data_IF_668737698622
#
_entry.id   IF_668737698622
#
_cell.length_a   1.000
_cell.length_b   1.000
_cell.length_c   1.000
_cell.angle_alpha   90.00
_cell.angle_beta   90.00
_cell.angle_gamma   90.00
#
_symmetry.space_group_name_H-M   'P 1'
#
loop_
_entity.id
_entity.type
_entity.pdbx_description
1 polymer ?
#
# COMPACT_ATOMS: atom_id res chain seq x y z
N UNK A 1 29.75 9.59 74.61
CA UNK A 1 28.37 9.07 74.10
C UNK A 1 28.68 9.56 72.79
N UNK A 2 28.87 8.96 71.42
CA UNK A 2 28.54 10.03 70.03
C UNK A 2 27.28 9.15 69.52
N UNK A 3 26.70 10.71 69.43
CA UNK A 3 25.16 10.28 68.43
C UNK A 3 25.51 9.64 67.12
N UNK A 4 24.99 8.83 66.74
CA UNK A 4 24.81 7.99 64.73
C UNK A 4 23.93 8.91 64.68
N UNK A 5 24.03 9.86 63.74
CA UNK A 5 23.14 10.31 62.44
C UNK A 5 22.45 9.51 61.60
N UNK A 6 21.69 9.22 61.78
CA UNK A 6 20.83 8.38 60.74
C UNK A 6 21.02 8.50 59.15
N UNK A 7 21.66 7.81 58.47
CA UNK A 7 22.08 7.83 57.22
C UNK A 7 20.65 8.01 56.09
N UNK A 8 20.43 9.11 55.82
CA UNK A 8 19.25 9.66 55.07
C UNK A 8 19.54 8.75 53.74
N UNK A 9 18.55 8.05 53.52
CA UNK A 9 18.71 6.76 52.35
C UNK A 9 18.18 7.74 51.12
N UNK A 10 19.40 7.81 50.25
CA UNK A 10 19.29 8.44 49.28
C UNK A 10 17.56 8.42 48.43
N UNK A 11 16.88 8.93 48.65
CA UNK A 11 15.28 8.67 47.73
C UNK A 11 15.85 8.61 46.36
N UNK A 12 15.90 7.45 45.74
CA UNK A 12 15.51 7.50 44.26
C UNK A 12 14.09 7.88 43.61
N UNK A 13 14.22 9.20 43.24
CA UNK A 13 13.23 10.10 42.44
C UNK A 13 12.72 8.91 41.54
N UNK A 14 11.89 7.97 41.72
CA UNK A 14 11.07 7.61 40.45
C UNK A 14 11.22 8.59 39.50
N UNK A 15 11.59 8.39 38.61
CA UNK A 15 11.33 9.56 37.57
C UNK A 15 10.55 8.46 36.67
N UNK A 16 9.43 8.31 36.81
CA UNK A 16 8.54 7.08 35.41
C UNK A 16 8.07 8.29 34.42
N UNK A 17 9.40 9.00 34.47
CA UNK A 17 9.20 9.80 32.67
C UNK A 17 10.00 8.95 31.83
N UNK A 18 8.97 7.52 31.03
CA UNK A 18 9.16 6.99 30.09
C UNK A 18 10.65 6.20 29.83
N UNK A 19 10.17 5.16 30.25
CA UNK A 19 10.91 3.90 29.83
C UNK A 19 11.23 4.00 27.97
N UNK A 20 11.77 4.77 27.34
CA UNK A 20 12.26 5.29 26.32
C UNK A 20 12.95 4.79 25.65
N UNK A 21 13.21 3.32 26.01
CA UNK A 21 13.85 2.14 25.26
C UNK A 21 12.78 1.22 25.16
N UNK A 22 12.10 0.42 26.24
CA UNK A 22 10.54 0.34 25.89
C UNK A 22 9.25 1.13 24.71
N UNK A 23 9.60 1.85 24.55
CA UNK A 23 8.86 2.53 24.28
C UNK A 23 9.30 2.86 22.93
N UNK A 24 10.24 2.90 22.44
CA UNK A 24 11.10 3.07 21.18
C UNK A 24 10.58 1.67 20.60
N UNK A 25 10.91 0.83 21.47
CA UNK A 25 10.70 -1.17 21.36
C UNK A 25 9.02 -1.43 20.14
N UNK A 26 8.44 -0.59 21.20
CA UNK A 26 7.29 -0.29 20.88
C UNK A 26 6.80 -0.02 19.73
N UNK A 27 7.06 1.37 19.44
CA UNK A 27 6.65 1.98 18.17
C UNK A 27 7.28 1.30 16.94
N UNK A 28 8.53 0.65 17.22
CA UNK A 28 9.09 -0.21 15.79
C UNK A 28 8.03 -1.00 15.72
N UNK A 29 7.69 -2.19 16.82
CA UNK A 29 6.79 -3.60 16.64
C UNK A 29 5.46 -2.76 16.02
N UNK A 30 5.06 -1.43 16.25
CA UNK A 30 3.70 -1.37 15.71
C UNK A 30 4.12 -0.80 14.23
N UNK A 31 5.54 -0.56 13.64
CA UNK A 31 5.54 0.02 12.81
C UNK A 31 5.46 -0.95 11.93
N UNK A 32 6.16 -2.01 11.93
CA UNK A 32 6.17 -2.85 11.66
C UNK A 32 4.91 -4.21 11.09
N UNK A 33 4.28 -4.18 12.00
CA UNK A 33 3.16 -4.68 12.40
C UNK A 33 1.68 -3.36 11.44
N UNK A 34 2.20 -2.68 11.54
CA UNK A 34 1.13 -1.76 10.00
C UNK A 34 1.83 -1.74 8.82
N UNK A 35 3.18 -2.21 8.80
CA UNK A 35 3.79 -2.80 7.02
C UNK A 35 3.07 -3.96 6.73
N UNK A 36 3.38 -5.24 7.76
CA UNK A 36 3.13 -6.59 7.50
C UNK A 36 1.69 -6.71 6.96
N UNK A 37 0.77 -5.97 7.78
CA UNK A 37 -0.53 -6.07 7.78
C UNK A 37 -0.92 -5.91 6.12
N UNK A 38 -0.89 -4.30 5.43
CA UNK A 38 -0.71 -3.94 4.17
C UNK A 38 -0.08 -4.38 3.41
N UNK A 39 1.20 -4.79 3.50
CA UNK A 39 1.55 -5.68 2.54
C UNK A 39 1.39 -7.23 2.43
N UNK A 40 0.76 -7.82 2.96
CA UNK A 40 0.25 -9.05 3.44
C UNK A 40 -1.36 -9.24 2.99
N UNK A 41 -1.92 -8.21 2.54
CA UNK A 41 -3.51 -7.83 1.82
C UNK A 41 -3.80 -7.95 0.79
N UNK A 42 -4.87 -8.90 0.58
CA UNK A 42 -5.04 -8.66 -1.10
C UNK A 42 -5.17 -7.63 -2.03
N UNK A 43 -4.32 -6.86 -2.72
CA UNK A 43 -4.43 -5.62 -3.26
C UNK A 43 -5.07 -5.72 -4.28
N UNK A 44 -5.85 -6.83 -4.43
CA UNK A 44 -6.71 -6.69 -5.87
C UNK A 44 -7.79 -6.76 -5.73
N UNK A 45 -8.51 -6.88 -4.09
CA UNK A 45 -9.40 -6.66 -3.45
C UNK A 45 -10.11 -5.32 -2.75
N UNK A 46 -10.78 -4.61 -3.83
CA UNK A 46 -11.23 -3.19 -3.67
C UNK A 46 -11.71 -3.47 -2.57
N UNK A 47 -12.96 -3.97 -1.86
CA UNK A 47 -14.02 -4.00 -0.55
C UNK A 47 -12.96 -4.16 0.06
N UNK A 48 -12.12 -4.88 0.24
CA UNK A 48 -11.20 -5.14 1.18
C UNK A 48 -10.32 -3.94 1.14
N UNK A 49 -9.77 -3.25 0.77
CA UNK A 49 -9.04 -1.59 0.79
C UNK A 49 -9.64 -0.97 1.32
N UNK A 50 -11.32 -0.72 0.38
CA UNK A 50 -11.91 0.43 0.73
C UNK A 50 -12.48 0.74 2.17
N UNK A 51 -12.64 -0.82 2.35
CA UNK A 51 -12.68 -0.88 4.18
C UNK A 51 -11.35 -0.56 5.34
N UNK A 52 -10.24 -0.64 4.58
CA UNK A 52 -9.32 -1.03 5.87
C UNK A 52 -8.29 0.20 5.70
N UNK A 53 -8.03 0.80 4.03
CA UNK A 53 -7.08 1.96 3.84
C UNK A 53 -7.21 3.01 4.78
N UNK A 54 -8.25 3.76 5.58
CA UNK A 54 -8.64 4.82 6.35
C UNK A 54 -8.11 4.36 7.46
N UNK A 55 -8.47 3.30 7.76
CA UNK A 55 -8.21 2.43 9.33
C UNK A 55 -6.18 2.37 9.16
N UNK A 56 -5.72 2.44 8.61
CA UNK A 56 -4.40 2.17 8.37
C UNK A 56 -3.61 3.85 7.98
N UNK A 57 -4.23 4.47 7.30
CA UNK A 57 -3.92 6.14 7.05
C UNK A 57 -4.02 6.33 9.11
N UNK A 58 -5.35 6.21 9.73
CA UNK A 58 -5.18 6.63 11.22
C UNK A 58 -3.92 6.03 11.33
N UNK A 59 -3.86 4.90 11.98
CA UNK A 59 -2.81 4.22 12.37
C UNK A 59 -1.01 4.61 12.36
N UNK A 60 -1.10 5.07 11.04
CA UNK A 60 0.05 5.71 10.41
C UNK A 60 -0.25 7.16 10.96
N UNK A 61 -0.94 8.03 11.03
CA UNK A 61 -1.13 9.51 11.88
C UNK A 61 -0.64 9.53 12.94
N UNK A 62 -0.93 8.23 13.83
CA UNK A 62 -1.05 8.31 15.13
C UNK A 62 0.64 7.61 15.15
N UNK A 63 1.28 6.90 14.50
CA UNK A 63 2.56 6.53 14.69
C UNK A 63 3.49 7.83 14.61
N UNK A 64 2.98 8.72 13.33
CA UNK A 64 3.87 9.80 12.85
C UNK A 64 4.02 10.47 14.18
N UNK A 65 2.76 11.13 14.64
CA UNK A 65 2.83 11.94 15.93
C UNK A 65 3.97 11.37 16.92
N UNK A 66 3.71 10.14 17.54
CA UNK A 66 5.05 9.51 18.29
C UNK A 66 6.28 9.43 18.17
N UNK A 67 6.50 9.25 16.43
CA UNK A 67 8.22 9.32 15.80
C UNK A 67 8.73 11.03 16.42
N UNK A 68 7.77 11.92 16.66
CA UNK A 68 8.72 13.19 17.16
C UNK A 68 10.36 13.48 17.42
N UNK A 69 9.74 12.16 19.05
CA UNK A 69 10.67 13.05 19.46
C UNK A 69 12.46 11.77 19.35
N UNK A 70 12.18 11.27 18.19
CA UNK A 70 13.12 10.21 17.38
C UNK A 70 13.51 10.32 16.18
N UNK A 71 13.52 11.92 15.62
CA UNK A 71 13.64 12.29 14.49
C UNK A 71 14.87 12.19 14.22
N UNK A 72 16.01 11.89 14.71
CA UNK A 72 17.14 11.85 14.90
C UNK A 72 18.02 10.14 14.86
N UNK A 73 16.86 9.48 14.60
CA UNK A 73 17.04 7.78 14.75
C UNK A 73 16.91 7.29 13.19
N UNK A 74 18.47 7.02 13.31
CA UNK A 74 18.15 6.36 11.43
C UNK A 74 17.03 5.29 11.17
N UNK A 75 17.19 4.07 12.64
CA UNK A 75 16.32 3.06 12.03
C UNK A 75 14.47 3.40 12.31
N UNK A 76 14.26 4.15 12.66
CA UNK A 76 12.77 4.89 12.90
C UNK A 76 12.49 5.39 11.64
N UNK A 77 13.28 6.22 11.08
CA UNK A 77 13.13 7.21 9.46
C UNK A 77 13.48 5.96 8.52
N UNK A 78 14.10 5.14 8.73
CA UNK A 78 14.37 4.53 7.48
C UNK A 78 12.86 3.19 7.35
N UNK A 79 12.22 2.89 8.66
CA UNK A 79 11.15 2.63 8.66
C UNK A 79 9.74 3.46 8.38
N UNK A 80 10.42 4.17 8.87
CA UNK A 80 9.01 5.49 8.70
C UNK A 80 8.87 5.30 6.57
N UNK A 81 10.28 5.81 6.28
CA UNK A 81 10.43 6.10 4.65
C UNK A 81 9.79 4.37 4.07
N UNK A 82 10.34 3.16 4.79
CA UNK A 82 9.43 2.30 3.95
C UNK A 82 8.19 2.03 3.70
N UNK A 83 7.58 2.73 4.88
CA UNK A 83 5.81 2.32 5.21
C UNK A 83 5.25 3.70 3.90
N UNK A 84 5.87 4.63 4.55
CA UNK A 84 5.23 5.57 3.08
C UNK A 84 5.59 5.46 1.57
N UNK A 85 6.16 4.75 1.45
CA UNK A 85 6.68 4.54 0.38
C UNK A 85 5.92 3.24 -0.42
N UNK A 86 5.49 2.33 0.31
CA UNK A 86 3.84 1.47 0.98
C UNK A 86 2.66 2.07 0.60
N UNK A 87 2.75 2.81 1.23
CA UNK A 87 1.29 3.50 0.71
C UNK A 87 1.27 4.79 -0.58
N UNK A 88 2.29 5.32 -1.25
CA UNK A 88 2.42 5.28 -2.46
C UNK A 88 2.13 4.52 -3.53
N UNK A 89 2.85 3.44 -3.18
CA UNK A 89 2.52 2.65 -4.25
C UNK A 89 1.23 1.56 -4.58
N UNK A 90 0.33 1.55 -2.90
CA UNK A 90 -0.56 1.18 -2.53
C UNK A 90 -1.72 2.17 -3.20
N UNK A 91 -1.51 3.30 -3.05
CA UNK A 91 -2.46 4.45 -3.96
C UNK A 91 -2.21 4.45 -5.27
N UNK A 92 -1.24 4.40 -6.25
CA UNK A 92 -0.66 4.31 -7.59
C UNK A 92 -1.58 2.78 -8.32
N UNK A 93 -1.77 1.50 -7.72
CA UNK A 93 -2.06 0.43 -7.84
C UNK A 93 -3.53 0.80 -7.59
N UNK A 94 -4.15 1.58 -7.09
CA UNK A 94 -5.63 1.45 -6.60
C UNK A 94 -6.21 2.48 -7.99
N UNK A 95 -5.68 3.31 -8.40
CA UNK A 95 -6.05 4.39 -9.32
C UNK A 95 -5.78 3.51 -10.84
N UNK A 96 -4.47 2.80 -10.96
CA UNK A 96 -4.91 1.74 -12.05
C UNK A 96 -5.94 0.33 -12.07
N UNK A 97 -6.11 -0.01 -11.11
CA UNK A 97 -6.68 -0.77 -10.79
C UNK A 97 -8.24 -0.55 -11.02
N UNK A 98 -9.21 0.64 -10.74
CA UNK A 98 -9.84 1.55 -11.33
C UNK A 98 -10.03 1.59 -12.41
N UNK A 99 -8.95 2.43 -13.27
CA UNK A 99 -8.99 2.24 -14.38
C UNK A 99 -9.25 1.12 -15.22
N UNK A 100 -8.35 0.23 -15.02
CA UNK A 100 -8.73 -1.27 -15.78
C UNK A 100 -10.20 -1.24 -15.35
N UNK A 101 -10.65 -1.20 -13.97
CA UNK A 101 -12.06 -1.81 -13.79
C UNK A 101 -13.28 -1.10 -14.80
N UNK A 102 -13.19 0.21 -15.22
CA UNK A 102 -13.66 1.12 -15.75
C UNK A 102 -13.42 0.87 -17.20
N UNK A 103 -12.73 0.35 -17.78
CA UNK A 103 -12.01 -0.48 -19.04
C UNK A 103 -12.96 -1.37 -19.30
N UNK A 104 -13.10 -2.44 -18.49
CA UNK A 104 -13.72 -3.47 -18.56
C UNK A 104 -15.16 -3.56 -18.82
N UNK A 105 -15.30 -2.53 -17.44
CA UNK A 105 -16.77 -2.69 -17.02
C UNK A 105 -17.59 -1.65 -18.66
N UNK A 106 -17.16 -0.55 -18.74
CA UNK A 106 -17.67 0.56 -20.37
C UNK A 106 -17.38 -0.89 -21.45
N UNK A 107 -16.38 -2.08 -21.54
CA UNK A 107 -16.16 -2.79 -22.83
C UNK A 107 -17.68 -3.36 -22.85
N UNK A 108 -17.78 -4.08 -21.61
CA UNK A 108 -19.04 -4.84 -21.05
C UNK A 108 -20.08 -4.15 -21.85
N UNK A 109 -20.70 -2.63 -21.15
CA UNK A 109 -21.76 -2.16 -21.51
C UNK A 109 -21.73 -1.62 -22.78
N UNK A 110 -20.85 -1.63 -23.44
CA UNK A 110 -21.13 -1.13 -25.01
C UNK A 110 -21.13 -2.21 -26.03
N UNK A 111 -21.38 -3.38 -25.74
CA UNK A 111 -22.00 -5.15 -26.36
C UNK A 111 -23.25 -4.98 -25.93
N UNK A 112 -23.89 -4.19 -25.25
CA UNK A 112 -25.30 -4.35 -25.02
C UNK A 112 -25.65 -5.67 -24.24
N UNK A 113 -27.06 -5.74 -23.93
CA UNK A 113 -27.61 -6.87 -23.41
C UNK A 113 -27.67 -8.02 -24.22
N UNK A 114 -26.75 -9.03 -23.84
CA UNK A 114 -26.17 -10.55 -24.66
C UNK A 114 -25.36 -10.09 -25.67
N UNK A 115 -24.66 -9.15 -26.03
CA UNK A 115 -24.11 -8.72 -27.19
C UNK A 115 -25.02 -8.24 -28.16
N UNK A 116 -25.94 -8.38 -28.30
CA UNK A 116 -27.06 -7.70 -28.94
C UNK A 116 -27.07 -6.00 -30.07
N UNK A 117 -26.07 -5.30 -29.07
CA UNK A 117 -26.46 -4.18 -28.82
C UNK A 117 -27.50 -3.00 -28.08
N UNK A 118 -28.11 -4.07 -27.77
CA UNK A 118 -29.44 -3.40 -27.30
C UNK A 118 -29.30 -2.68 -25.79
N UNK A 119 -29.54 -2.01 -25.62
CA UNK A 119 -29.15 -0.76 -24.45
C UNK A 119 -27.90 -0.64 -24.15
N UNK A 120 -26.75 -0.68 -25.44
CA UNK A 120 -25.60 -0.31 -25.65
C UNK A 120 -25.23 1.03 -25.15
N UNK A 121 -23.49 1.07 -24.11
CA UNK A 121 -23.46 2.31 -24.24
C UNK A 121 -22.39 2.64 -25.11
N UNK A 122 -21.95 4.18 -24.99
CA UNK A 122 -20.87 3.95 -25.94
C UNK A 122 -19.50 3.49 -26.46
N UNK A 123 -18.94 3.27 -27.22
CA UNK A 123 -17.62 2.92 -27.29
C UNK A 123 -16.49 3.52 -26.76
N UNK A 124 -15.42 2.88 -26.21
CA UNK A 124 -14.26 3.90 -26.03
C UNK A 124 -13.39 3.66 -27.11
N UNK A 125 -13.26 4.60 -28.01
CA UNK A 125 -12.56 4.63 -29.07
C UNK A 125 -10.91 5.00 -29.09
N UNK A 126 -10.59 5.15 -27.86
CA UNK A 126 -8.89 5.59 -27.44
C UNK A 126 -8.22 4.56 -26.73
N UNK A 127 -8.94 3.28 -27.09
CA UNK A 127 -8.86 1.40 -26.22
C UNK A 127 -6.79 1.83 -26.18
N UNK A 128 -6.70 1.69 -27.54
CA UNK A 128 -5.16 1.92 -27.90
C UNK A 128 -4.11 2.58 -26.69
N UNK A 129 -4.61 3.33 -26.59
CA UNK A 129 -4.11 4.61 -25.77
C UNK A 129 -4.09 4.02 -24.17
N UNK A 130 -5.09 4.00 -23.94
CA UNK A 130 -5.16 3.29 -22.66
C UNK A 130 -4.22 1.92 -22.21
N UNK A 131 -4.18 1.06 -23.09
CA UNK A 131 -3.38 -0.10 -22.85
C UNK A 131 -2.11 0.08 -23.00
N UNK A 132 -1.56 1.03 -23.54
CA UNK A 132 0.15 1.38 -23.88
C UNK A 132 0.25 2.38 -22.78
N UNK A 133 -0.66 3.26 -21.96
CA UNK A 133 -0.39 3.90 -21.05
C UNK A 133 0.13 2.75 -19.88
N UNK A 134 -1.26 1.50 -19.55
CA UNK A 134 -1.13 0.83 -18.57
C UNK A 134 0.47 -0.34 -18.38
N UNK A 135 0.61 -0.84 -19.65
CA UNK A 135 1.86 -1.66 -20.30
C UNK A 135 2.76 -0.23 -19.69
N UNK A 136 3.00 0.82 -20.41
CA UNK A 136 3.94 1.29 -19.87
C UNK A 136 4.40 1.96 -18.01
N UNK A 137 2.90 2.06 -17.59
CA UNK A 137 3.19 1.95 -15.89
C UNK A 137 3.76 1.23 -15.23
N UNK A 138 3.24 -0.19 -16.13
CA UNK A 138 3.99 -1.44 -15.28
C UNK A 138 5.25 -1.94 -15.60
N UNK A 139 5.86 -1.48 -16.55
CA UNK A 139 7.21 -1.79 -16.23
C UNK A 139 7.92 -0.49 -15.71
N UNK A 140 7.59 0.83 -15.62
CA UNK A 140 7.67 1.83 -14.89
C UNK A 140 7.77 1.24 -13.04
N UNK A 141 6.65 0.97 -12.87
CA UNK A 141 6.56 0.52 -11.20
C UNK A 141 7.65 -0.81 -10.96
N UNK A 142 7.64 -1.72 -11.82
CA UNK A 142 8.44 -2.79 -11.56
C UNK A 142 10.28 -2.27 -11.38
N UNK A 143 10.45 -1.11 -12.37
CA UNK A 143 11.64 -0.66 -12.16
C UNK A 143 11.90 0.44 -10.52
N UNK A 144 10.77 1.34 -10.35
CA UNK A 144 10.83 1.88 -9.36
C UNK A 144 10.62 1.54 -8.47
N UNK A 145 10.11 0.22 -8.34
CA UNK A 145 9.69 -0.18 -6.35
C UNK A 145 9.78 -1.98 -6.89
N UNK A 146 10.83 -2.41 -7.10
CA UNK A 146 11.51 -4.09 -7.23
C UNK A 146 10.63 -4.47 -5.85
N UNK A 147 10.76 -4.20 -4.92
CA UNK A 147 9.84 -4.89 -3.56
C UNK A 147 8.87 -5.22 -3.63
N UNK A 148 8.27 -4.69 -4.56
CA UNK A 148 6.16 -4.40 -4.37
C UNK A 148 6.21 -4.97 -5.53
N UNK A 149 6.96 -6.05 -6.65
CA UNK A 149 6.53 -6.62 -7.88
C UNK A 149 5.32 -7.38 -7.16
N UNK A 150 5.07 -8.34 -6.34
CA UNK A 150 4.30 -9.45 -6.72
C UNK A 150 2.87 -8.83 -5.84
N UNK A 151 2.67 -7.16 -5.31
CA UNK A 151 1.35 -6.41 -5.35
C UNK A 151 1.08 -6.00 -6.57
N UNK A 152 2.54 -5.19 -7.58
CA UNK A 152 2.21 -4.86 -8.90
C UNK A 152 1.42 -6.01 -9.97
N UNK A 153 2.33 -7.11 -10.01
CA UNK A 153 1.39 -8.43 -10.81
C UNK A 153 0.46 -8.53 -9.96
N UNK A 154 0.17 -8.64 -8.74
CA UNK A 154 -1.66 -8.87 -8.27
C UNK A 154 -2.82 -8.08 -9.00
N UNK A 155 -2.18 -6.63 -9.11
CA UNK A 155 -3.14 -5.78 -8.96
C UNK A 155 -3.12 -5.68 -10.80
N UNK A 156 -1.88 -4.84 -10.98
CA UNK A 156 -1.95 -4.37 -12.69
C UNK A 156 -1.57 -5.25 -13.50
N UNK A 157 -0.48 -6.42 -13.66
CA UNK A 157 -0.08 -7.55 -14.21
C UNK A 157 -1.40 -8.36 -14.34
N UNK A 158 -2.39 -9.16 -13.10
CA UNK A 158 -3.57 -9.73 -13.51
C UNK A 158 -4.70 -8.41 -14.35
N UNK A 159 -4.43 -7.33 -13.88
CA UNK A 159 -5.55 -6.40 -14.94
C UNK A 159 -5.30 -6.42 -16.32
N UNK A 160 -4.20 -6.10 -16.63
CA UNK A 160 -3.92 -6.06 -18.09
C UNK A 160 -3.90 -7.77 -18.79
N UNK A 161 -3.88 -8.77 -18.25
CA UNK A 161 -4.50 -9.53 -18.44
C UNK A 161 -6.30 -10.18 -18.42
N UNK A 162 -6.66 -9.49 -17.62
CA UNK A 162 -8.19 -9.58 -17.78
C UNK A 162 -8.59 -8.95 -19.15
N UNK A 163 -7.84 -7.73 -19.60
CA UNK A 163 -8.07 -6.75 -20.43
C UNK A 163 -7.52 -7.82 -21.83
N UNK A 164 -6.54 -8.10 -22.01
CA UNK A 164 -6.06 -8.95 -22.82
C UNK A 164 -7.29 -10.03 -23.38
N UNK A 165 -8.00 -10.65 -22.46
CA UNK A 165 -9.05 -11.45 -22.60
C UNK A 165 -10.08 -11.20 -23.50
N UNK A 166 -10.29 -9.29 -23.76
CA UNK A 166 -11.38 -8.95 -24.06
C UNK A 166 -10.73 -8.26 -25.35
N UNK A 167 -9.19 -8.03 -25.28
CA UNK A 167 -8.45 -6.75 -26.06
C UNK A 167 -7.42 -7.75 -27.20
N UNK A 168 -7.12 -8.07 -28.12
CA UNK A 168 -5.95 -8.35 -28.68
C UNK A 168 -4.72 -7.49 -28.13
N UNK A 169 -3.63 -7.79 -27.37
CA UNK A 169 -2.61 -6.72 -27.41
C UNK A 169 -1.37 -7.37 -26.53
N UNK A 170 -0.11 -6.99 -27.26
CA UNK A 170 0.53 -7.62 -26.74
C UNK A 170 1.86 -7.21 -25.77
N UNK A 171 2.13 -7.70 -24.93
CA UNK A 171 2.82 -7.21 -23.52
C UNK A 171 4.39 -7.82 -22.95
N UNK A 172 5.45 -7.41 -22.69
CA UNK A 172 6.38 -8.02 -22.17
C UNK A 172 6.45 -9.17 -21.47
N UNK A 173 5.57 -9.37 -20.35
CA UNK A 173 5.44 -9.47 -19.14
C UNK A 173 4.42 -10.76 -19.60
N UNK A 174 3.92 -10.83 -20.70
CA UNK A 174 2.26 -11.80 -21.14
C UNK A 174 1.92 -13.39 -20.71
N UNK A 175 2.83 -14.10 -20.80
CA UNK A 175 2.97 -14.73 -20.32
C UNK A 175 3.33 -15.44 -18.79
N UNK A 176 3.77 -14.21 -18.59
CA UNK A 176 3.93 -14.74 -16.96
C UNK A 176 2.46 -14.77 -16.43
N UNK A 177 1.50 -14.39 -16.74
CA UNK A 177 0.18 -14.60 -16.30
C UNK A 177 -0.51 -15.94 -16.96
N UNK A 178 -1.70 -16.56 -16.10
CA UNK A 178 -2.35 -17.35 -16.97
C UNK A 178 -3.49 -16.76 -16.51
N UNK A 179 -4.89 -17.48 -17.87
CA UNK A 179 -6.08 -16.94 -17.92
C UNK A 179 -7.08 -18.27 -17.12
#
# INVERSE_FOLDING_TARGET
MKKRTPLVGKRSYFTSLYDTKTEKTKLISEMDDLYDHILTSNWNDSVHLVLNVSIWEGILHSIEARIKPYEQDEDILKKKKMINEMFDVLFILEDLRDHVNELLEQSSRASGLAGTYILASFKIENMVEHIEFLKAKYDELLLKYPLYKYQIDMVLGKGLALLRQRYTFEWRHMHDFFF
#
